data_IF_931228671457
#
_entry.id   IF_931228671457
#
_cell.length_a   1.000
_cell.length_b   1.000
_cell.length_c   1.000
_cell.angle_alpha   90.00
_cell.angle_beta   90.00
_cell.angle_gamma   90.00
#
_symmetry.space_group_name_H-M   'P 1'
#
loop_
_entity.id
_entity.type
_entity.pdbx_description
1 polymer ?
#
# COMPACT_ATOMS: atom_id res chain seq x y z
N UNK A 1 -24.41 5.30 -5.05
CA UNK A 1 -22.81 5.05 -3.74
C UNK A 1 -22.42 3.98 -4.86
N UNK A 2 -21.54 4.90 -5.06
CA UNK A 2 -19.84 4.09 -5.64
C UNK A 2 -20.08 2.49 -4.96
N UNK A 3 -19.89 1.45 -5.07
CA UNK A 3 -19.56 0.32 -4.93
C UNK A 3 -17.55 0.28 -4.36
N UNK A 4 -17.33 -0.31 -3.12
CA UNK A 4 -16.31 -0.36 -2.31
C UNK A 4 -15.34 -1.54 -3.38
N UNK A 5 -14.07 -0.93 -3.42
CA UNK A 5 -13.41 -2.08 -4.39
C UNK A 5 -12.51 -2.78 -3.54
N UNK A 6 -13.16 -4.00 -3.33
CA UNK A 6 -12.18 -4.66 -2.74
C UNK A 6 -10.88 -5.42 -3.21
N UNK A 7 -9.81 -5.55 -2.69
CA UNK A 7 -8.53 -6.05 -3.50
C UNK A 7 -8.58 -7.42 -2.44
N UNK A 8 -7.63 -8.20 -3.35
CA UNK A 8 -7.74 -9.86 -2.48
C UNK A 8 -6.18 -10.19 -2.43
N UNK A 9 -5.33 -10.08 -1.60
CA UNK A 9 -4.29 -10.15 -1.27
C UNK A 9 -3.91 -12.01 -1.17
N UNK A 10 -2.14 -11.75 -1.21
CA UNK A 10 -1.86 -12.90 -1.51
C UNK A 10 -2.11 -13.72 -2.73
N UNK A 11 -2.60 -12.89 -3.65
CA UNK A 11 -2.42 -13.67 -5.20
C UNK A 11 -1.40 -14.39 -5.86
N UNK A 12 0.32 -13.70 -5.03
CA UNK A 12 1.19 -14.23 -5.82
C UNK A 12 1.22 -15.88 -5.82
N UNK A 13 0.67 -16.63 -5.11
CA UNK A 13 0.66 -17.94 -5.35
C UNK A 13 -0.13 -18.60 -6.83
N UNK A 14 0.30 -19.36 -7.67
CA UNK A 14 -0.71 -20.11 -8.84
C UNK A 14 -2.20 -20.53 -8.16
N UNK A 15 -1.85 -21.36 -6.80
CA UNK A 15 -3.20 -21.81 -6.64
C UNK A 15 -4.23 -20.66 -5.96
N UNK A 16 -3.43 -19.64 -5.18
CA UNK A 16 -4.68 -18.55 -5.17
C UNK A 16 -5.20 -17.90 -6.16
N UNK A 17 -4.26 -17.31 -7.01
CA UNK A 17 -4.59 -16.56 -8.42
C UNK A 17 -5.84 -17.41 -9.05
N UNK A 18 -5.58 -18.82 -9.54
CA UNK A 18 -6.91 -19.31 -9.64
C UNK A 18 -7.97 -19.74 -9.41
N UNK A 19 -7.79 -19.78 -8.02
CA UNK A 19 -8.89 -19.46 -7.13
C UNK A 19 -9.84 -17.84 -7.03
N UNK A 20 -9.11 -17.47 -6.83
CA UNK A 20 -9.47 -15.71 -7.93
C UNK A 20 -10.49 -15.56 -9.11
N UNK A 21 -9.99 -16.25 -9.91
CA UNK A 21 -10.03 -16.20 -11.57
C UNK A 21 -11.33 -16.93 -11.76
N UNK A 22 -11.35 -18.24 -10.97
CA UNK A 22 -12.24 -18.78 -10.73
C UNK A 22 -13.61 -18.30 -10.08
N UNK A 23 -13.56 -17.73 -8.99
CA UNK A 23 -14.23 -17.01 -8.62
C UNK A 23 -15.24 -15.56 -9.66
N UNK A 24 -14.23 -14.76 -10.40
CA UNK A 24 -13.81 -13.69 -10.89
C UNK A 24 -14.06 -12.53 -10.50
N UNK A 25 -12.85 -12.43 -9.29
CA UNK A 25 -12.22 -11.46 -8.77
C UNK A 25 -11.81 -10.69 -9.68
N UNK A 26 -11.77 -9.22 -9.53
CA UNK A 26 -11.77 -8.08 -11.00
C UNK A 26 -10.89 -7.47 -9.61
N UNK A 27 -10.02 -7.04 -8.49
CA UNK A 27 -9.18 -6.66 -8.21
C UNK A 27 -8.24 -7.29 -6.85
N UNK A 28 -7.28 -7.35 -7.57
CA UNK A 28 -5.98 -8.13 -6.96
C UNK A 28 -4.73 -7.32 -6.12
N UNK A 29 -4.59 -7.66 -5.20
CA UNK A 29 -3.11 -7.02 -4.43
C UNK A 29 -1.91 -7.73 -4.15
N UNK A 30 -0.63 -7.53 -4.71
CA UNK A 30 0.55 -8.05 -4.94
C UNK A 30 1.24 -7.41 -4.26
N UNK A 31 2.00 -7.97 -3.23
CA UNK A 31 3.21 -7.63 -2.99
C UNK A 31 4.96 -7.27 -3.62
N UNK A 32 5.40 -6.27 -3.83
CA UNK A 32 6.42 -6.41 -4.62
C UNK A 32 7.76 -7.42 -4.18
N UNK A 33 7.48 -7.14 -2.36
CA UNK A 33 8.50 -8.12 -1.79
C UNK A 33 8.40 -9.54 -1.48
N UNK A 34 7.34 -10.15 -2.24
CA UNK A 34 7.13 -11.60 -2.33
C UNK A 34 7.64 -11.99 -3.56
N UNK A 35 7.61 -11.09 -4.90
CA UNK A 35 7.74 -11.60 -6.21
C UNK A 35 8.41 -10.48 -7.19
N UNK A 36 8.70 -9.03 -6.76
CA UNK A 36 9.42 -8.46 -7.87
C UNK A 36 10.79 -8.95 -8.36
N UNK A 37 11.41 -9.42 -7.33
CA UNK A 37 13.09 -9.96 -7.80
C UNK A 37 12.80 -10.62 -8.54
N UNK A 38 12.20 -12.12 -7.79
CA UNK A 38 12.33 -13.06 -8.48
C UNK A 38 11.48 -13.72 -9.57
N UNK A 39 10.39 -12.96 -9.48
CA UNK A 39 9.18 -13.06 -10.63
C UNK A 39 8.60 -12.04 -11.07
N UNK A 40 9.54 -10.91 -12.15
CA UNK A 40 9.67 -9.78 -12.62
C UNK A 40 8.33 -9.30 -13.59
N UNK A 41 8.15 -10.40 -14.26
CA UNK A 41 7.02 -10.22 -15.19
C UNK A 41 5.51 -10.98 -14.73
N UNK A 42 5.54 -11.46 -13.62
CA UNK A 42 4.27 -11.90 -13.33
C UNK A 42 3.03 -11.47 -13.02
N UNK A 43 2.59 -9.99 -12.68
CA UNK A 43 1.61 -8.79 -12.61
C UNK A 43 1.12 -9.20 -14.51
N UNK A 44 2.55 -8.85 -14.83
CA UNK A 44 2.22 -9.06 -16.98
C UNK A 44 1.88 -9.70 -17.29
N UNK A 45 2.03 -10.85 -16.82
CA UNK A 45 1.45 -12.56 -16.97
C UNK A 45 0.19 -12.48 -16.47
N UNK A 46 -0.10 -12.33 -15.42
CA UNK A 46 -2.09 -12.12 -15.25
C UNK A 46 -2.49 -11.55 -15.85
N UNK A 47 -2.32 -9.91 -15.94
CA UNK A 47 -2.87 -9.01 -16.66
C UNK A 47 -3.23 -9.38 -17.90
N UNK A 48 -2.55 -10.06 -18.67
CA UNK A 48 -3.07 -10.84 -19.93
C UNK A 48 -3.47 -11.56 -20.31
N UNK A 49 -3.32 -12.76 -19.39
CA UNK A 49 -4.19 -13.98 -19.18
C UNK A 49 -5.60 -13.06 -18.77
N UNK A 50 -5.93 -12.37 -18.06
CA UNK A 50 -7.62 -11.74 -17.15
C UNK A 50 -7.19 -10.00 -17.21
N UNK A 51 -7.29 -9.35 -18.21
CA UNK A 51 -7.25 -8.57 -18.89
C UNK A 51 -8.68 -7.11 -17.91
N UNK A 52 -9.19 -8.03 -17.25
CA UNK A 52 -10.11 -7.03 -16.21
C UNK A 52 -9.88 -7.20 -14.96
N UNK A 53 -8.91 -7.69 -14.45
CA UNK A 53 -7.93 -7.62 -13.17
C UNK A 53 -7.67 -6.44 -12.96
N UNK A 54 -7.87 -5.32 -11.96
CA UNK A 54 -7.34 -4.82 -11.95
C UNK A 54 -5.88 -5.28 -10.30
N UNK A 55 -4.65 -4.50 -10.66
CA UNK A 55 -3.26 -4.81 -9.47
C UNK A 55 -3.68 -3.41 -8.94
N UNK A 56 -3.28 -3.46 -7.76
CA UNK A 56 -2.31 -2.70 -6.47
C UNK A 56 -1.57 -3.64 -6.44
N UNK A 57 0.27 -2.78 -6.30
CA UNK A 57 0.73 -3.54 -5.55
C UNK A 57 1.60 -2.94 -4.30
N UNK A 58 1.60 -3.56 -3.23
CA UNK A 58 2.19 -3.02 -2.22
C UNK A 58 3.65 -2.94 -2.12
N UNK A 59 4.11 -2.01 -1.55
CA UNK A 59 5.88 -2.50 -1.43
C UNK A 59 6.16 -2.83 -0.57
N UNK A 60 5.26 -4.25 0.31
CA UNK A 60 6.21 -5.09 1.38
C UNK A 60 6.47 -4.26 2.58
N UNK A 61 6.40 -3.14 2.94
CA UNK A 61 6.61 -2.53 4.12
C UNK A 61 6.42 -3.62 5.46
N UNK A 62 5.22 -4.07 5.49
CA UNK A 62 4.57 -4.98 6.35
C UNK A 62 5.76 -6.18 6.42
N UNK A 63 6.25 -6.64 5.17
CA UNK A 63 7.07 -7.67 4.89
C UNK A 63 8.66 -7.74 5.72
N UNK A 64 8.69 -6.43 5.85
CA UNK A 64 10.07 -5.87 6.58
C UNK A 64 9.79 -6.17 7.66
N UNK A 65 8.58 -5.68 8.58
CA UNK A 65 8.12 -6.24 9.99
C UNK A 65 8.41 -7.76 10.42
N UNK A 66 7.75 -8.44 9.83
CA UNK A 66 7.77 -9.83 9.65
C UNK A 66 9.03 -10.25 9.70
N UNK A 67 9.74 -9.93 8.54
CA UNK A 67 11.11 -10.48 8.44
C UNK A 67 12.30 -9.64 9.06
N UNK A 68 12.12 -8.83 10.20
CA UNK A 68 13.03 -8.13 10.30
C UNK A 68 14.31 -8.13 10.49
N UNK A 69 14.43 -9.52 10.98
CA UNK A 69 15.85 -10.25 10.74
C UNK A 69 16.70 -10.31 10.16
N UNK A 70 16.51 -10.33 8.83
CA UNK A 70 16.84 -10.50 7.51
C UNK A 70 17.37 -8.45 7.81
N UNK A 71 16.76 -7.41 8.31
CA UNK A 71 17.00 -5.98 7.71
C UNK A 71 17.51 -5.21 8.94
N UNK A 72 17.53 -6.17 10.06
CA UNK A 72 18.33 -5.32 11.45
C UNK A 72 19.47 -4.49 11.17
N UNK A 73 20.46 -5.37 9.85
CA UNK A 73 21.86 -4.45 9.67
C UNK A 73 21.38 -3.75 8.56
N UNK A 74 20.66 -3.42 7.64
CA UNK A 74 20.52 -2.41 7.09
C UNK A 74 20.48 -1.11 7.47
N UNK A 75 21.87 -0.34 6.47
CA UNK A 75 21.39 1.12 6.55
C UNK A 75 20.68 1.61 5.73
N UNK A 76 20.57 3.27 5.65
CA UNK A 76 19.74 3.75 4.69
C UNK A 76 20.19 3.05 3.55
N UNK A 77 21.06 3.28 2.85
CA UNK A 77 21.38 2.94 1.58
C UNK A 77 20.43 1.39 0.86
N UNK A 78 20.56 0.40 1.55
CA UNK A 78 19.78 -0.61 1.15
C UNK A 78 18.41 -0.47 1.30
N UNK A 79 17.92 0.32 2.24
CA UNK A 79 16.26 0.96 1.64
C UNK A 79 16.34 1.75 0.30
N UNK A 80 17.11 2.91 0.26
CA UNK A 80 16.94 3.44 -0.41
C UNK A 80 17.24 2.68 -1.85
N UNK A 81 18.41 1.64 -1.78
CA UNK A 81 17.97 0.87 -3.25
C UNK A 81 17.15 0.16 -3.53
N UNK A 82 16.21 -0.38 -2.43
CA UNK A 82 15.29 -0.93 -2.20
C UNK A 82 13.82 -0.13 -3.21
N UNK A 83 14.07 0.95 -2.25
CA UNK A 83 12.66 1.63 -3.39
C UNK A 83 13.27 2.65 -4.76
N UNK A 84 14.21 2.50 -5.33
CA UNK A 84 14.67 2.47 -6.20
C UNK A 84 14.03 1.43 -7.08
N UNK A 85 14.68 0.34 -6.79
CA UNK A 85 14.22 -1.00 -7.56
C UNK A 85 12.68 -0.91 -7.95
N UNK A 86 11.89 -0.82 -6.69
CA UNK A 86 10.70 -0.99 -6.67
C UNK A 86 9.85 0.30 -7.27
N UNK A 87 10.56 1.17 -7.37
CA UNK A 87 9.96 2.45 -8.72
C UNK A 87 10.35 2.27 -9.96
N UNK A 88 11.84 1.82 -10.54
CA UNK A 88 11.95 1.07 -11.56
C UNK A 88 11.23 -0.14 -11.82
N UNK A 89 10.71 -0.44 -11.27
CA UNK A 89 9.64 -2.28 -11.25
C UNK A 89 8.36 -1.61 -11.84
N UNK A 90 7.89 -0.62 -11.01
CA UNK A 90 6.83 0.06 -11.55
C UNK A 90 6.91 0.76 -12.48
N UNK A 91 7.82 1.27 -13.10
CA UNK A 91 7.71 2.46 -14.43
C UNK A 91 8.25 1.43 -15.29
N UNK A 92 8.79 0.00 -15.34
CA UNK A 92 8.52 -0.80 -16.32
C UNK A 92 7.48 -1.49 -16.63
N UNK A 93 6.61 -1.32 -15.42
CA UNK A 93 4.87 -2.58 -15.64
C UNK A 93 3.92 -1.67 -15.79
N UNK A 94 3.84 -0.10 -15.76
CA UNK A 94 3.21 0.88 -15.57
C UNK A 94 1.31 0.40 -16.60
N UNK A 95 2.06 -0.36 -17.49
CA UNK A 95 0.46 -0.64 -18.33
C UNK A 95 -0.15 -1.55 -17.75
N UNK A 96 -0.29 -2.57 -16.78
CA UNK A 96 -0.35 -3.57 -16.07
C UNK A 96 -0.76 -3.36 -14.89
N UNK A 97 -0.67 -2.12 -14.04
CA UNK A 97 -0.30 -1.92 -12.40
C UNK A 97 -1.77 -0.84 -12.69
N UNK A 98 -3.01 -0.78 -12.27
CA UNK A 98 -4.12 0.38 -11.42
C UNK A 98 -3.28 1.22 -10.51
N UNK A 99 -2.90 0.32 -9.30
CA UNK A 99 -2.33 1.66 -8.47
C UNK A 99 -1.31 0.81 -7.26
N UNK A 100 -0.31 1.97 -6.79
CA UNK A 100 0.73 1.00 -6.19
C UNK A 100 0.46 1.68 -4.68
N UNK A 101 1.15 1.60 -3.75
CA UNK A 101 1.35 1.83 -2.20
C UNK A 101 2.65 2.32 -2.48
N UNK A 102 3.04 3.30 -1.77
CA UNK A 102 4.52 3.72 -0.91
C UNK A 102 5.05 3.04 -0.18
N UNK A 103 5.77 3.39 0.06
CA UNK A 103 7.21 2.29 0.51
C UNK A 103 7.35 3.15 2.25
N UNK A 104 5.92 3.09 2.77
CA UNK A 104 5.69 3.21 4.11
C UNK A 104 6.67 2.79 5.76
N UNK A 105 8.00 2.24 5.34
CA UNK A 105 8.83 1.76 6.45
C UNK A 105 8.26 2.33 7.67
N UNK A 106 7.87 3.90 7.44
CA UNK A 106 8.21 4.90 9.32
C UNK A 106 7.70 4.21 10.22
N UNK A 107 6.47 3.63 10.40
CA UNK A 107 5.59 3.39 11.83
C UNK A 107 6.70 1.55 11.61
N UNK A 108 7.11 1.10 11.11
CA UNK A 108 7.70 -0.25 10.85
C UNK A 108 9.40 -0.02 11.57
N UNK A 109 9.77 1.34 12.12
CA UNK A 109 11.30 1.23 12.56
C UNK A 109 11.25 1.98 13.65
N UNK A 110 9.87 2.43 14.13
CA UNK A 110 9.72 2.65 15.18
C UNK A 110 9.27 1.74 16.53
N UNK A 111 8.57 0.61 15.81
CA UNK A 111 8.08 -0.67 16.60
C UNK A 111 9.77 -1.63 16.47
N UNK A 112 10.10 -1.33 15.37
CA UNK A 112 11.31 -2.60 15.00
C UNK A 112 12.67 -2.17 15.47
N UNK A 113 12.98 -1.26 15.07
CA UNK A 113 14.49 -0.71 14.85
C UNK A 113 14.31 0.37 16.35
N UNK A 114 14.07 0.07 17.15
CA UNK A 114 14.15 0.65 18.75
C UNK A 114 15.55 0.05 19.16
N UNK A 115 16.33 -1.20 18.58
CA UNK A 115 17.30 -1.56 18.39
C UNK A 115 18.66 -1.11 17.50
N UNK A 116 18.16 -0.77 16.37
CA UNK A 116 18.84 -0.26 15.61
C UNK A 116 19.04 1.00 15.35
N UNK A 117 19.35 2.19 15.89
CA UNK A 117 19.19 3.75 15.89
C UNK A 117 20.28 3.86 14.83
N UNK A 118 20.63 2.70 14.63
CA UNK A 118 21.92 3.58 13.48
C UNK A 118 21.24 3.24 11.34
N UNK A 119 20.11 3.30 11.19
CA UNK A 119 19.34 2.69 10.49
C UNK A 119 19.44 4.05 9.51
N UNK A 120 19.19 5.32 10.49
CA UNK A 120 19.07 6.75 9.90
C UNK A 120 17.59 6.55 8.92
N UNK A 121 16.56 5.98 9.31
CA UNK A 121 15.68 5.95 8.83
C UNK A 121 14.51 6.64 9.76
N UNK A 122 13.42 7.90 9.50
CA UNK A 122 12.56 7.98 10.13
C UNK A 122 11.62 8.74 9.34
N UNK A 123 10.44 9.50 9.62
CA UNK A 123 9.32 10.03 8.94
C UNK A 123 10.05 11.30 7.39
N UNK A 124 10.65 11.49 8.23
CA UNK A 124 11.66 12.62 6.79
C UNK A 124 12.20 12.07 5.98
N UNK A 125 12.94 10.95 6.16
CA UNK A 125 13.18 10.57 4.90
C UNK A 125 12.58 9.37 4.18
N UNK A 126 10.71 8.92 4.41
CA UNK A 126 9.41 8.41 3.92
C UNK A 126 8.96 9.53 3.24
N UNK A 127 9.23 10.72 3.71
CA UNK A 127 8.52 12.12 2.87
C UNK A 127 9.89 12.56 1.66
N UNK A 128 11.06 11.92 2.43
CA UNK A 128 12.27 12.37 1.05
C UNK A 128 11.98 11.24 -0.19
N UNK A 129 11.35 9.85 0.01
CA UNK A 129 11.41 9.14 -0.97
C UNK A 129 9.86 9.87 -1.61
N UNK A 130 8.58 10.26 -0.57
CA UNK A 130 7.41 10.40 -1.17
C UNK A 130 7.93 11.85 -2.41
N UNK A 131 8.58 12.77 -2.25
CA UNK A 131 8.62 13.51 -3.04
C UNK A 131 9.61 13.27 -4.36
N UNK A 132 10.39 12.53 -3.91
CA UNK A 132 11.86 12.06 -4.45
C UNK A 132 11.37 11.17 -6.06
N UNK A 133 10.47 9.90 -5.44
CA UNK A 133 9.88 8.88 -6.41
C UNK A 133 8.30 8.84 -6.31
N UNK A 134 7.64 8.99 -5.58
CA UNK A 134 6.35 8.32 -5.82
C UNK A 134 5.25 9.53 -6.21
N UNK A 135 5.64 11.20 -5.71
CA UNK A 135 4.92 12.14 -6.47
C UNK A 135 5.58 12.43 -7.84
N UNK A 136 6.57 11.40 -8.48
CA UNK A 136 7.37 11.63 -9.92
C UNK A 136 6.13 10.69 -10.52
N UNK A 137 5.80 9.53 -9.46
CA UNK A 137 5.15 8.63 -10.34
C UNK A 137 4.02 9.25 -10.66
N UNK A 138 3.13 9.82 -10.13
CA UNK A 138 1.86 10.44 -10.00
C UNK A 138 2.04 11.60 -11.30
N UNK A 139 3.05 12.45 -11.25
CA UNK A 139 2.90 12.65 -12.48
C UNK A 139 3.21 12.28 -14.09
N UNK A 140 4.07 10.75 -14.18
CA UNK A 140 3.39 9.70 -14.92
C UNK A 140 2.58 8.79 -14.90
N UNK A 141 0.87 9.59 -14.29
CA UNK A 141 -0.11 8.77 -14.32
C UNK A 141 -0.76 7.69 -13.73
N UNK A 142 0.63 7.43 -12.88
CA UNK A 142 0.35 6.03 -12.13
C UNK A 142 -0.20 6.68 -10.71
N UNK A 143 -1.62 5.73 -10.34
CA UNK A 143 -1.99 6.30 -8.70
C UNK A 143 -1.14 6.08 -8.01
N UNK A 144 -0.74 6.64 -6.99
CA UNK A 144 0.06 6.43 -5.36
C UNK A 144 -0.86 6.10 -4.49
N UNK A 145 -0.92 5.15 -3.24
CA UNK A 145 -1.61 5.51 -2.41
C UNK A 145 -0.32 5.26 -1.41
N UNK A 146 -0.76 6.59 -0.40
CA UNK A 146 0.39 7.25 0.73
C UNK A 146 -0.21 6.62 2.08
N UNK A 147 0.25 6.24 2.75
CA UNK A 147 0.18 5.64 4.14
C UNK A 147 -0.18 6.48 5.21
N UNK A 148 -0.94 6.57 5.91
CA UNK A 148 -1.05 7.50 7.37
C UNK A 148 -0.86 6.45 8.32
N UNK A 149 0.13 6.88 9.58
CA UNK A 149 0.16 5.67 10.85
C UNK A 149 0.04 6.81 11.39
N UNK A 150 -0.53 6.04 13.06
CA UNK A 150 -0.54 7.02 14.32
C UNK A 150 0.63 8.04 14.78
N UNK A 151 1.89 7.72 14.43
CA UNK A 151 2.80 8.72 14.38
C UNK A 151 2.86 10.06 14.07
N UNK A 152 1.86 10.23 12.77
CA UNK A 152 1.72 11.34 12.38
C UNK A 152 0.27 12.38 13.01
N UNK A 153 0.06 11.78 13.74
CA UNK A 153 -1.70 12.63 14.41
C UNK A 153 -2.81 12.70 13.72
N UNK A 154 -3.58 13.46 14.05
CA UNK A 154 -4.80 14.02 13.19
C UNK A 154 -4.42 14.87 12.57
N UNK A 155 -3.32 15.79 12.76
CA UNK A 155 -2.82 16.96 12.03
C UNK A 155 -2.00 16.75 10.62
N UNK A 156 -0.91 15.52 10.45
CA UNK A 156 -1.07 14.70 10.23
C UNK A 156 -1.67 14.12 8.64
N UNK A 157 -2.20 13.29 8.97
CA UNK A 157 -4.07 13.28 8.39
C UNK A 157 -4.53 14.07 7.34
N UNK A 158 -4.79 15.59 8.39
CA UNK A 158 -5.56 16.64 7.39
C UNK A 158 -4.34 16.74 6.07
N UNK A 159 -3.42 16.93 6.86
CA UNK A 159 -1.81 17.48 5.48
C UNK A 159 -1.81 16.18 4.56
N UNK A 160 -2.23 15.35 4.56
CA UNK A 160 -1.80 14.12 3.82
C UNK A 160 -3.16 14.11 3.00
N UNK A 161 -4.53 14.51 3.66
CA UNK A 161 -5.40 14.55 2.66
C UNK A 161 -5.22 15.31 1.86
N UNK A 162 -5.08 16.98 2.44
CA UNK A 162 -4.84 17.84 1.30
C UNK A 162 -3.62 18.29 0.82
N UNK A 163 -2.38 16.84 0.74
CA UNK A 163 -1.08 17.04 -0.58
C UNK A 163 -2.03 15.56 -1.04
N UNK A 164 -2.27 14.93 -1.22
CA UNK A 164 -2.71 13.71 -2.02
C UNK A 164 -4.13 13.26 -2.40
N UNK A 165 -4.36 12.98 -3.39
CA UNK A 165 -5.43 12.38 -4.35
C UNK A 165 -5.97 11.00 -3.38
N UNK A 166 -4.86 9.74 -2.77
CA UNK A 166 -5.43 8.78 -2.31
C UNK A 166 -4.52 8.60 -1.71
N UNK A 167 -5.14 8.60 0.10
CA UNK A 167 -4.22 8.21 1.43
C UNK A 167 -4.89 6.34 1.90
N UNK A 168 -4.01 5.65 2.32
CA UNK A 168 -4.24 4.67 3.31
C UNK A 168 -4.62 4.91 4.76
N UNK A 169 -5.66 4.35 5.22
CA UNK A 169 -5.58 4.21 6.82
C UNK A 169 -5.47 2.45 7.54
N UNK A 170 -5.06 2.36 8.31
CA UNK A 170 -5.26 0.67 9.02
C UNK A 170 -6.95 1.08 9.09
N UNK A 171 -6.96 -0.19 8.93
CA UNK A 171 -8.60 -0.92 8.78
C UNK A 171 -9.04 -0.85 10.10
N UNK A 172 -8.25 -0.99 10.93
CA UNK A 172 -8.86 -1.26 12.91
C UNK A 172 -9.35 0.49 13.09
N UNK A 173 -8.60 1.04 12.45
CA UNK A 173 -9.43 2.55 13.00
C UNK A 173 -10.67 2.60 12.81
N UNK A 174 -11.34 1.57 11.96
CA UNK A 174 -12.79 2.23 11.61
C UNK A 174 -13.51 1.94 12.54
N UNK A 175 -13.02 1.30 13.89
CA UNK A 175 -13.49 0.88 14.87
C UNK A 175 -13.39 1.79 16.21
N UNK A 176 -12.41 3.02 16.22
CA UNK A 176 -12.40 3.94 16.91
C UNK A 176 -13.28 5.32 16.70
N UNK A 177 -13.74 6.14 17.81
CA UNK A 177 -14.99 6.99 17.78
C UNK A 177 -14.23 8.18 16.81
N UNK A 178 -13.28 8.41 17.06
CA UNK A 178 -12.56 9.23 15.74
C UNK A 178 -12.75 8.94 13.98
N UNK A 179 -13.10 7.76 14.26
CA UNK A 179 -12.91 7.41 12.62
C UNK A 179 -13.53 8.20 11.41
N UNK A 180 -15.02 8.88 12.18
CA UNK A 180 -15.98 9.37 11.49
C UNK A 180 -15.18 11.16 10.84
N UNK A 181 -14.26 11.89 12.28
CA UNK A 181 -13.37 12.49 12.07
C UNK A 181 -12.33 12.85 10.86
N UNK A 182 -11.69 11.21 10.41
CA UNK A 182 -10.97 11.14 9.54
C UNK A 182 -11.45 10.95 8.35
N UNK A 183 -12.99 10.74 8.21
CA UNK A 183 -13.41 10.51 6.89
C UNK A 183 -14.21 11.71 6.32
N UNK A 184 -14.47 12.92 7.48
CA UNK A 184 -15.14 14.14 7.16
C UNK A 184 -13.65 14.97 6.85
N UNK A 185 -12.62 14.75 6.99
CA UNK A 185 -11.20 15.51 6.36
C UNK A 185 -11.26 15.29 4.90
N UNK A 186 -11.18 13.37 4.96
CA UNK A 186 -10.58 13.06 3.58
C UNK A 186 -12.11 13.56 2.22
N UNK A 187 -13.06 13.14 3.27
CA UNK A 187 -14.36 13.97 2.04
C UNK A 187 -14.05 15.70 1.71
N UNK A 188 -13.70 16.45 2.85
CA UNK A 188 -13.29 18.14 2.46
C UNK A 188 -12.23 18.13 1.62
N UNK A 189 -11.37 17.34 1.06
CA UNK A 189 -10.26 16.88 0.34
C UNK A 189 -10.55 16.64 -0.87
N UNK A 190 -11.50 15.56 -1.19
CA UNK A 190 -12.09 14.67 -1.82
C UNK A 190 -10.93 13.47 -2.33
N UNK A 191 -10.33 13.57 -1.28
CA UNK A 191 -9.47 12.58 -1.00
C UNK A 191 -9.61 11.16 -1.35
N UNK A 192 -9.13 9.99 -1.78
CA UNK A 192 -10.08 8.70 -1.51
C UNK A 192 -8.82 8.37 -0.76
N UNK A 193 -9.70 6.96 0.41
CA UNK A 193 -9.28 6.51 1.49
C UNK A 193 -9.28 4.68 0.68
N UNK A 194 -8.06 4.05 1.53
CA UNK A 194 -7.54 2.84 1.05
C UNK A 194 -7.92 1.91 3.28
N UNK A 195 -8.71 1.33 2.97
CA UNK A 195 -8.45 0.61 4.22
C UNK A 195 -7.21 -0.69 4.35
N UNK A 196 -6.34 -0.30 4.66
CA UNK A 196 -5.63 -1.86 4.91
C UNK A 196 -5.90 -2.84 6.27
N UNK A 197 -6.34 -4.07 5.59
CA UNK A 197 -7.09 -5.09 6.26
C UNK A 197 -8.06 -4.62 6.50
N UNK A 198 -9.27 -4.16 6.12
CA UNK A 198 -10.27 -3.75 6.29
C UNK A 198 -11.55 -4.59 6.41
N UNK A 199 -11.57 -5.81 5.82
CA UNK A 199 -12.35 -6.99 5.91
C UNK A 199 -12.57 -7.64 7.02
N UNK A 200 -11.90 -7.84 7.92
CA UNK A 200 -11.88 -8.45 9.28
C UNK A 200 -12.99 -8.10 10.01
N UNK A 201 -13.22 -6.54 9.74
CA UNK A 201 -13.56 -6.01 10.98
C UNK A 201 -15.41 -5.01 10.65
N UNK A 202 -15.55 -5.35 9.49
CA UNK A 202 -16.41 -4.84 8.97
C UNK A 202 -17.72 -5.21 8.46
N UNK A 203 -18.83 -4.63 9.27
CA UNK A 203 -19.93 -4.20 8.10
C UNK A 203 -19.71 -3.07 7.17
N UNK A 204 -18.67 -2.80 5.98
CA UNK A 204 -17.63 -2.55 5.18
C UNK A 204 -18.70 -1.70 4.65
N UNK A 205 -20.18 -1.72 4.67
CA UNK A 205 -21.76 -1.24 4.16
C UNK A 205 -21.87 0.79 4.46
N UNK A 206 -21.48 0.31 5.93
CA UNK A 206 -21.50 1.53 6.96
C UNK A 206 -20.30 3.05 6.40
N UNK A 207 -19.36 2.22 5.72
CA UNK A 207 -17.98 2.96 5.82
C UNK A 207 -17.84 3.52 4.29
N UNK A 208 -17.31 5.00 4.16
CA UNK A 208 -17.27 5.46 2.98
C UNK A 208 -16.00 5.02 2.56
N UNK A 209 -15.40 3.99 2.07
CA UNK A 209 -14.26 3.80 1.42
C UNK A 209 -14.08 3.92 0.12
N UNK A 210 -13.18 4.02 -0.25
CA UNK A 210 -12.91 4.26 -1.80
C UNK A 210 -12.50 2.70 -2.40
N UNK A 211 -11.41 2.48 -1.16
CA UNK A 211 -10.86 1.03 -1.76
C UNK A 211 -10.85 -0.19 -0.63
N UNK A 212 -11.10 -1.12 0.17
CA UNK A 212 -9.93 -1.86 1.08
C UNK A 212 -9.01 -3.10 0.38
N UNK A 213 -8.75 -3.63 1.06
CA UNK A 213 -8.11 -4.74 1.07
C UNK A 213 -7.79 -6.06 1.97
N UNK A 214 -7.85 -7.51 1.54
CA UNK A 214 -8.12 -8.57 2.38
C UNK A 214 -7.12 -9.02 1.97
N UNK A 215 -6.72 -10.26 3.46
CA UNK A 215 -6.04 -11.45 3.44
C UNK A 215 -6.95 -12.63 3.87
N UNK A 216 -8.40 -12.31 4.66
CA UNK A 216 -8.73 -13.41 4.98
C UNK A 216 -9.92 -14.18 4.28
N UNK A 217 -9.87 -14.48 2.92
CA UNK A 217 -10.33 -14.98 2.11
C UNK A 217 -9.66 -16.53 1.60
N UNK A 218 -8.57 -16.47 1.80
CA UNK A 218 -7.76 -17.73 1.84
C UNK A 218 -8.19 -18.77 2.62
#
# INVERSE_FOLDING_TARGET
>A
MSSVRCYFSGVESPQHWNQCVSVGVRNALMSYWQFGERTPNLVKTRKLSNPKVRFMIDSGAHSFIADWTKFKNWKRKQFDDYVKKYVAWIRANRKYVDCVVEFDIDYCLNMVLAGNQNAGIGLSIVEEWQRQYFRQLETEGISVIYVWHTERGVEGWEDMCARFAYVGLPGELSKEPSFNKFMSVAKRYTTKVHGFAATKQLDFRDVDWFSIDSITWK
#
